data_IF_137746138309
#
_entry.id   IF_137746138309
#
_cell.length_a   1.000
_cell.length_b   1.000
_cell.length_c   1.000
_cell.angle_alpha   90.00
_cell.angle_beta   90.00
_cell.angle_gamma   90.00
#
_symmetry.space_group_name_H-M   'P 1'
#
loop_
_entity.id
_entity.type
_entity.pdbx_description
1 polymer ?
#
# COMPACT_ATOMS: atom_id res chain seq x y z
N UNK A 1 -7.26 11.62 0.52
CA UNK A 1 -7.16 10.05 -0.24
C UNK A 1 -7.56 9.90 -1.65
N UNK A 2 -9.16 10.50 -2.16
CA UNK A 2 -9.91 9.84 -3.08
C UNK A 2 -8.64 10.21 -4.35
N UNK A 3 -8.51 11.51 -4.86
CA UNK A 3 -7.74 11.94 -5.97
C UNK A 3 -6.10 11.13 -5.82
N UNK A 4 -5.74 11.20 -4.50
CA UNK A 4 -4.27 10.08 -4.54
C UNK A 4 -4.63 8.73 -4.58
N UNK A 5 -5.86 8.46 -4.15
CA UNK A 5 -6.15 6.78 -4.91
C UNK A 5 -6.14 6.62 -5.79
N UNK A 6 -7.05 7.20 -6.78
CA UNK A 6 -7.45 7.66 -7.96
C UNK A 6 -5.97 7.25 -9.24
N UNK A 7 -5.11 8.07 -8.52
CA UNK A 7 -4.18 8.13 -9.29
C UNK A 7 -3.36 7.00 -9.42
N UNK A 8 -2.93 6.58 -7.94
CA UNK A 8 -2.68 5.37 -7.77
C UNK A 8 -3.31 4.15 -8.64
N UNK A 9 -4.40 4.19 -8.18
CA UNK A 9 -5.17 2.83 -9.28
C UNK A 9 -4.95 3.13 -10.75
N UNK A 10 -4.70 4.70 -11.53
CA UNK A 10 -4.37 4.94 -13.09
C UNK A 10 -2.73 3.96 -12.75
N UNK A 11 -1.77 4.23 -12.15
CA UNK A 11 -0.86 4.03 -12.13
C UNK A 11 -0.48 2.53 -12.18
N UNK A 12 -0.89 1.90 -11.24
CA UNK A 12 -1.33 0.61 -10.75
C UNK A 12 -2.07 -0.59 -12.14
N UNK A 13 -3.31 0.34 -13.06
CA UNK A 13 -3.58 -0.26 -14.20
C UNK A 13 -2.50 0.37 -15.44
N UNK A 14 -1.57 1.29 -15.56
CA UNK A 14 -0.62 0.87 -16.16
C UNK A 14 0.82 0.21 -16.36
N UNK A 15 0.97 -0.37 -14.86
CA UNK A 15 2.08 -1.09 -15.16
C UNK A 15 1.21 -2.88 -15.76
N UNK A 16 0.22 -2.68 -15.03
CA UNK A 16 -0.77 -3.87 -16.02
C UNK A 16 -0.71 -4.02 -17.59
N UNK A 17 -0.99 -2.64 -18.36
CA UNK A 17 -0.59 -2.42 -19.23
C UNK A 17 0.75 -2.54 -20.26
N UNK A 18 1.94 -2.69 -19.08
CA UNK A 18 3.06 -3.30 -19.94
C UNK A 18 3.29 -4.70 -19.37
N UNK A 19 2.85 -5.45 -18.83
CA UNK A 19 2.91 -6.72 -18.88
C UNK A 19 2.03 -6.87 -19.65
N UNK A 20 0.58 -6.58 -20.15
CA UNK A 20 0.13 -7.35 -21.16
C UNK A 20 0.91 -6.69 -22.55
N UNK A 21 1.71 -5.69 -22.63
CA UNK A 21 2.38 -5.45 -24.03
C UNK A 21 3.45 -6.60 -24.14
N UNK A 22 3.98 -6.94 -23.11
CA UNK A 22 5.06 -8.31 -23.63
C UNK A 22 4.78 -9.01 -23.14
N UNK A 23 3.22 -9.87 -22.86
CA UNK A 23 2.78 -10.78 -23.61
C UNK A 23 1.90 -11.00 -24.86
N UNK A 24 1.73 -9.45 -25.21
CA UNK A 24 1.58 -9.68 -26.70
C UNK A 24 2.26 -9.44 -27.47
N UNK A 25 3.57 -8.88 -27.13
CA UNK A 25 4.80 -8.58 -28.49
C UNK A 25 6.52 -9.10 -27.80
N UNK A 26 6.30 -10.60 -27.22
CA UNK A 26 7.37 -10.60 -26.87
C UNK A 26 8.95 -10.02 -27.74
N UNK A 27 9.77 -10.32 -26.52
CA UNK A 27 10.72 -9.84 -26.80
C UNK A 27 11.08 -7.93 -27.74
N UNK A 28 10.37 -7.67 -28.15
CA UNK A 28 10.17 -6.06 -28.32
C UNK A 28 10.11 -4.83 -27.36
N UNK A 29 10.55 -4.30 -27.88
CA UNK A 29 11.30 -3.08 -27.21
C UNK A 29 9.94 -2.26 -27.07
N UNK A 30 9.83 -1.92 -25.57
CA UNK A 30 8.29 -0.90 -25.86
C UNK A 30 8.49 -0.08 -26.20
N UNK A 31 7.60 0.87 -26.67
CA UNK A 31 7.31 2.39 -27.50
C UNK A 31 7.33 3.32 -26.62
N UNK A 32 8.47 4.39 -26.70
CA UNK A 32 7.78 5.71 -26.19
C UNK A 32 8.45 5.60 -24.55
N UNK A 33 7.91 4.26 -23.97
CA UNK A 33 8.35 4.22 -22.28
C UNK A 33 9.14 3.53 -22.57
N UNK A 34 9.58 2.78 -22.86
CA UNK A 34 11.26 1.57 -22.88
C UNK A 34 12.26 2.54 -22.50
N UNK A 35 12.73 3.63 -23.00
CA UNK A 35 13.48 5.11 -22.58
C UNK A 35 13.63 5.47 -21.50
N UNK A 36 12.59 5.31 -20.90
CA UNK A 36 12.16 5.71 -19.39
C UNK A 36 12.93 4.82 -18.09
N UNK A 37 13.04 3.93 -18.90
CA UNK A 37 13.51 2.72 -17.52
C UNK A 37 15.66 2.49 -17.45
N UNK A 38 16.06 2.25 -16.57
CA UNK A 38 17.04 1.63 -16.52
C UNK A 38 17.65 0.76 -17.98
N UNK A 39 18.78 0.56 -18.18
CA UNK A 39 19.30 -0.71 -18.90
C UNK A 39 19.65 -1.74 -18.12
N UNK A 40 19.27 -1.54 -17.07
CA UNK A 40 19.66 -2.84 -15.82
C UNK A 40 18.19 -3.13 -15.78
N UNK A 41 17.13 -3.05 -15.84
CA UNK A 41 15.35 -3.52 -15.97
C UNK A 41 15.29 -3.70 -17.83
N UNK A 42 15.41 -2.79 -18.71
CA UNK A 42 14.80 -2.74 -19.72
C UNK A 42 16.03 -2.16 -20.50
N UNK A 43 16.86 -3.38 -21.22
CA UNK A 43 18.04 -3.14 -22.45
C UNK A 43 17.79 -2.97 -23.43
N UNK A 44 17.87 -2.06 -24.32
CA UNK A 44 17.25 -1.11 -25.43
C UNK A 44 15.80 -1.45 -25.74
N UNK A 45 14.68 -0.89 -24.34
CA UNK A 45 13.66 -0.94 -24.59
C UNK A 45 12.87 -2.11 -23.81
N UNK A 46 13.65 -3.48 -24.38
CA UNK A 46 13.06 -4.95 -24.11
C UNK A 46 13.03 -5.15 -22.53
N UNK A 47 12.04 -5.79 -22.10
CA UNK A 47 11.70 -5.84 -21.24
C UNK A 47 12.21 -7.00 -20.34
N UNK A 48 12.80 -7.27 -19.73
CA UNK A 48 13.36 -8.26 -18.96
C UNK A 48 12.17 -9.14 -17.86
N UNK A 49 12.64 -10.25 -17.56
CA UNK A 49 11.69 -11.36 -16.81
C UNK A 49 11.55 -10.73 -15.43
N UNK A 50 12.78 -10.32 -15.12
CA UNK A 50 13.15 -9.73 -13.19
C UNK A 50 11.99 -8.35 -13.29
N UNK A 51 11.96 -7.36 -14.44
CA UNK A 51 11.39 -6.74 -14.57
C UNK A 51 9.60 -6.91 -14.46
N UNK A 52 9.46 -7.96 -15.61
CA UNK A 52 7.90 -8.44 -15.87
C UNK A 52 7.54 -8.62 -14.47
N UNK A 53 8.18 -9.69 -13.66
CA UNK A 53 7.99 -10.14 -12.38
C UNK A 53 7.64 -8.83 -11.00
N UNK A 54 8.56 -7.91 -11.15
CA UNK A 54 8.34 -6.42 -10.34
C UNK A 54 6.88 -6.01 -10.83
N UNK A 55 7.02 -5.78 -12.23
CA UNK A 55 5.43 -5.28 -12.34
C UNK A 55 4.46 -5.72 -11.54
N UNK A 56 4.38 -6.87 -11.79
CA UNK A 56 3.09 -7.92 -11.02
C UNK A 56 3.10 -8.06 -9.77
N UNK A 57 4.15 -7.96 -8.94
CA UNK A 57 4.45 -7.57 -7.89
C UNK A 57 3.68 -6.12 -7.13
N UNK A 58 4.28 -5.51 -7.79
CA UNK A 58 3.83 -3.85 -7.61
C UNK A 58 2.68 -3.88 -7.84
N UNK A 59 2.28 -4.25 -9.22
CA UNK A 59 0.65 -4.01 -9.34
C UNK A 59 -0.38 -4.59 -8.67
N UNK A 60 0.11 -5.67 -7.95
CA UNK A 60 -1.10 -6.19 -6.49
C UNK A 60 -0.58 -4.93 -5.35
N UNK A 61 0.12 -4.98 -5.15
CA UNK A 61 0.31 -4.00 -3.69
C UNK A 61 0.00 -2.48 -3.99
N UNK A 62 0.01 -2.06 -5.21
CA UNK A 62 -0.62 -0.48 -4.83
C UNK A 62 -2.10 -0.69 -5.57
N UNK A 63 -2.37 -1.62 -6.36
CA UNK A 63 -3.94 -1.66 -6.45
C UNK A 63 -4.43 -1.98 -5.19
N UNK A 64 -4.18 -2.77 -4.08
CA UNK A 64 -4.66 -2.93 -2.85
C UNK A 64 -4.54 -2.16 -1.88
N UNK A 65 -3.32 -1.49 -1.81
CA UNK A 65 -2.82 -0.91 -0.52
C UNK A 65 -2.82 0.60 -0.64
N UNK A 66 -2.83 1.11 -2.14
CA UNK A 66 -2.37 2.70 -2.39
C UNK A 66 -3.89 2.99 -3.09
N UNK A 67 -4.31 2.06 -3.73
CA UNK A 67 -5.95 2.24 -4.64
C UNK A 67 -6.97 2.02 -3.96
N UNK A 68 -7.46 0.16 -3.94
CA UNK A 68 -9.10 0.23 -3.60
C UNK A 68 -9.08 0.48 -1.76
N UNK A 69 -8.49 0.17 -1.08
CA UNK A 69 -8.52 0.68 0.18
C UNK A 69 -8.24 1.74 0.87
N UNK A 70 -7.38 2.49 0.39
CA UNK A 70 -7.50 4.15 0.38
C UNK A 70 -8.98 4.86 -0.19
N UNK A 71 -9.42 3.89 -0.94
CA UNK A 71 -10.53 4.81 -1.89
C UNK A 71 -11.87 4.58 -0.71
N UNK A 72 -11.59 2.63 -0.96
CA UNK A 72 -12.72 2.61 0.18
C UNK A 72 -12.93 3.11 1.67
N UNK A 73 -11.62 2.92 2.59
CA UNK A 73 -11.96 3.62 3.64
C UNK A 73 -11.49 4.73 4.09
N UNK A 74 -10.01 4.85 3.39
CA UNK A 74 -9.76 6.35 3.90
C UNK A 74 -10.52 7.69 2.92
N UNK A 75 -10.99 7.38 1.37
CA UNK A 75 -11.84 8.58 1.14
C UNK A 75 -13.82 8.44 1.33
N UNK A 76 -13.83 7.27 0.73
CA UNK A 76 -15.31 7.14 0.84
C UNK A 76 -15.51 7.26 2.94
N UNK A 77 -15.24 6.21 3.31
CA UNK A 77 -15.21 6.34 5.16
C UNK A 77 -14.87 7.76 5.38
N UNK A 78 -13.63 8.64 5.28
CA UNK A 78 -13.52 9.94 6.18
C UNK A 78 -14.81 10.92 5.31
N UNK A 79 -15.66 10.96 4.12
CA UNK A 79 -16.41 11.34 3.62
C UNK A 79 -17.95 11.12 4.00
N UNK A 80 -18.37 10.31 3.84
CA UNK A 80 -19.63 9.30 4.27
C UNK A 80 -19.93 9.65 5.40
N UNK A 81 -19.17 8.45 6.15
CA UNK A 81 -19.69 8.13 7.30
C UNK A 81 -19.84 9.43 8.39
N UNK A 82 -19.31 10.54 8.60
CA UNK A 82 -19.97 11.65 9.39
C UNK A 82 -21.07 12.07 8.80
N UNK A 83 -21.66 12.20 7.45
CA UNK A 83 -22.83 12.71 6.50
C UNK A 83 -23.57 11.61 7.69
N UNK A 84 -23.94 10.34 7.21
CA UNK A 84 -24.44 8.98 7.64
C UNK A 84 -24.78 9.16 9.18
N UNK A 85 -24.10 9.57 10.27
CA UNK A 85 -24.29 9.78 11.45
C UNK A 85 -24.46 10.97 11.58
N UNK A 86 -24.64 12.15 11.03
CA UNK A 86 -24.53 13.47 11.39
C UNK A 86 -23.62 14.15 12.15
N UNK A 87 -22.70 14.19 11.84
CA UNK A 87 -20.80 14.31 12.65
C UNK A 87 -20.63 15.67 11.84
N UNK A 88 -20.55 16.49 12.08
CA UNK A 88 -19.82 17.69 11.62
C UNK A 88 -18.35 17.32 11.17
N UNK A 89 -17.67 16.52 11.49
CA UNK A 89 -16.12 16.33 11.15
C UNK A 89 -15.91 14.62 12.20
N UNK A 90 -14.95 14.14 11.33
CA UNK A 90 -14.05 12.94 12.72
C UNK A 90 -13.26 13.43 13.90
N UNK A 91 -13.51 13.02 14.69
CA UNK A 91 -13.42 12.98 15.73
C UNK A 91 -11.84 13.64 15.91
N UNK A 92 -11.08 13.25 15.36
CA UNK A 92 -9.38 13.72 15.52
C UNK A 92 -8.92 14.37 14.32
N UNK A 93 -9.23 15.69 13.55
CA UNK A 93 -8.80 16.06 12.20
C UNK A 93 -7.58 16.38 12.07
N UNK A 94 -6.70 16.22 13.07
CA UNK A 94 -5.40 16.45 12.89
C UNK A 94 -4.48 15.10 12.64
N UNK A 95 -5.08 13.83 13.46
CA UNK A 95 -4.53 12.74 13.14
C UNK A 95 -5.38 12.49 11.87
N UNK A 96 -6.23 12.65 11.10
CA UNK A 96 -6.80 12.23 9.90
C UNK A 96 -5.58 12.86 9.05
N UNK A 97 -5.40 13.98 9.14
CA UNK A 97 -4.40 14.60 8.22
C UNK A 97 -2.79 13.99 8.36
N UNK A 98 -2.70 13.72 9.65
CA UNK A 98 -1.49 12.55 9.47
C UNK A 98 -1.33 11.30 8.93
N UNK A 99 -2.48 10.51 9.03
CA UNK A 99 -3.09 9.69 8.45
C UNK A 99 -2.52 9.62 6.95
N UNK A 100 -3.11 10.78 6.38
CA UNK A 100 -2.93 11.07 5.02
C UNK A 100 -1.54 11.31 4.45
N UNK A 101 -0.83 12.25 5.46
CA UNK A 101 0.57 12.24 4.88
C UNK A 101 1.39 11.00 5.15
N UNK A 102 0.98 10.17 6.16
CA UNK A 102 1.49 8.72 5.91
C UNK A 102 1.23 8.03 4.74
N UNK A 103 0.25 7.82 4.57
CA UNK A 103 -0.26 7.48 3.43
C UNK A 103 0.65 7.84 2.31
N UNK A 104 0.74 8.91 2.29
CA UNK A 104 1.05 9.26 0.91
C UNK A 104 2.66 9.71 0.57
N UNK A 105 3.56 9.87 2.02
CA UNK A 105 4.79 9.49 1.83
C UNK A 105 5.18 7.97 1.47
N UNK A 106 4.17 6.95 2.00
CA UNK A 106 4.42 5.68 1.61
C UNK A 106 4.60 4.97 0.11
N UNK A 107 3.35 5.49 -0.12
CA UNK A 107 3.45 5.72 -1.55
C UNK A 107 4.35 6.38 -2.52
N UNK A 108 4.76 7.25 -2.06
CA UNK A 108 5.98 8.13 -2.80
C UNK A 108 7.05 7.13 -2.81
N UNK A 109 7.33 6.78 -1.65
CA UNK A 109 8.73 5.70 -1.43
C UNK A 109 8.53 4.72 -1.96
N UNK A 110 6.92 4.18 -2.31
CA UNK A 110 6.67 2.39 -3.25
C UNK A 110 6.99 3.22 -4.21
N UNK A 111 6.84 4.47 -5.30
CA UNK A 111 7.03 4.74 -6.41
C UNK A 111 8.62 5.44 -6.76
N UNK A 112 9.20 5.33 -5.58
CA UNK A 112 11.14 5.78 -6.05
C UNK A 112 11.87 4.30 -6.34
N UNK A 113 11.29 2.98 -5.64
CA UNK A 113 11.60 1.63 -6.04
C UNK A 113 11.89 1.59 -7.56
N UNK A 114 11.11 1.78 -7.82
CA UNK A 114 11.01 1.41 -9.76
C UNK A 114 12.95 2.11 -10.13
N UNK A 115 12.83 3.13 -9.41
CA UNK A 115 14.14 4.32 -10.00
C UNK A 115 15.32 3.52 -9.49
N UNK A 116 15.12 2.46 -7.90
CA UNK A 116 16.23 2.57 -7.79
C UNK A 116 17.50 1.29 -8.24
N UNK A 117 18.80 1.00 -8.04
CA UNK A 117 19.58 0.24 -8.94
C UNK A 117 18.70 -1.31 -8.42
N UNK A 118 18.49 -2.24 -9.67
CA UNK A 118 17.66 -3.39 -9.34
C UNK A 118 16.01 -3.17 -9.56
N UNK A 119 15.76 -2.26 -9.57
CA UNK A 119 14.53 -1.62 -9.92
C UNK A 119 13.63 -1.82 -8.49
N UNK A 120 12.27 -2.35 -9.04
CA UNK A 120 11.09 -1.89 -7.46
C UNK A 120 10.88 -3.87 -7.20
N UNK A 121 10.60 -4.19 -5.94
CA UNK A 121 9.96 -4.91 -4.84
C UNK A 121 9.65 -6.25 -6.44
N UNK A 122 9.83 -7.40 -6.12
CA UNK A 122 9.39 -8.52 -6.92
C UNK A 122 8.77 -9.63 -5.68
N UNK A 123 8.77 -9.48 -4.46
CA UNK A 123 8.59 -10.52 -3.76
C UNK A 123 6.73 -10.71 -3.62
N UNK A 124 5.86 -9.73 -4.31
CA UNK A 124 4.68 -9.93 -4.11
C UNK A 124 4.45 -8.85 -3.14
N UNK A 125 2.64 -8.81 -2.11
CA UNK A 125 2.26 -8.04 -1.39
C UNK A 125 2.50 -8.75 -0.27
N UNK A 126 2.75 -10.29 -0.21
CA UNK A 126 3.08 -11.02 1.14
C UNK A 126 4.19 -11.27 1.41
N UNK A 127 5.34 -10.38 0.85
CA UNK A 127 6.83 -10.26 1.17
C UNK A 127 7.45 -11.91 1.57
N UNK A 128 6.88 -12.81 1.45
CA UNK A 128 7.59 -14.07 1.99
C UNK A 128 9.34 -14.20 2.14
N UNK A 129 9.76 -14.74 3.25
CA UNK A 129 11.27 -15.31 2.37
C UNK A 129 10.82 -16.38 2.20
N UNK A 130 12.29 -17.11 1.30
CA UNK A 130 13.48 -16.51 1.47
C UNK A 130 13.93 -15.03 0.31
N UNK A 131 12.95 -15.04 -0.71
CA UNK A 131 12.93 -13.83 -1.62
C UNK A 131 13.01 -12.87 -1.21
N UNK A 132 11.97 -12.17 -0.51
CA UNK A 132 12.11 -10.87 0.42
C UNK A 132 13.45 -10.63 0.87
N UNK A 133 13.81 -11.25 1.99
CA UNK A 133 15.20 -10.83 1.99
C UNK A 133 16.70 -11.06 1.36
N UNK A 134 16.51 -11.92 0.16
CA UNK A 134 17.48 -11.72 -0.91
C UNK A 134 17.19 -10.31 -2.30
N UNK A 135 15.86 -10.52 -2.48
CA UNK A 135 15.50 -9.83 -3.16
C UNK A 135 16.57 -8.14 -3.24
N UNK A 136 16.39 -7.25 -4.38
CA UNK A 136 16.80 -6.03 -4.60
C UNK A 136 16.89 -4.98 -3.65
N UNK A 137 17.49 -3.91 -3.93
CA UNK A 137 16.98 -2.74 -3.26
C UNK A 137 15.90 -2.44 -2.65
N UNK A 138 14.98 -2.68 -3.88
CA UNK A 138 13.53 -1.82 -4.20
C UNK A 138 13.08 -2.39 -3.18
N UNK A 139 13.01 -3.61 -3.07
CA UNK A 139 12.13 -4.74 -1.76
C UNK A 139 12.61 -3.58 -0.09
N UNK A 140 13.42 -3.09 0.13
CA UNK A 140 13.77 -2.62 1.24
C UNK A 140 12.84 -0.95 1.24
N UNK A 141 12.60 -0.41 -0.05
CA UNK A 141 11.74 0.88 -0.57
C UNK A 141 10.57 0.10 -0.08
N UNK A 142 10.02 -0.67 -0.65
CA UNK A 142 8.77 -1.35 -0.58
C UNK A 142 8.35 -1.62 1.19
N UNK A 143 9.31 -2.51 1.76
CA UNK A 143 8.86 -2.44 3.20
C UNK A 143 8.66 -1.07 4.10
N UNK A 144 9.97 -0.17 3.43
CA UNK A 144 9.80 1.10 4.09
C UNK A 144 8.39 1.84 4.06
N UNK A 145 7.57 2.08 2.90
CA UNK A 145 6.52 2.42 2.21
C UNK A 145 5.43 1.34 2.93
N UNK A 146 5.63 0.34 3.11
CA UNK A 146 4.43 -0.56 4.11
C UNK A 146 4.18 -0.19 5.52
N UNK A 147 5.19 0.02 5.98
CA UNK A 147 5.28 0.69 7.57
C UNK A 147 4.24 1.67 7.17
N UNK A 148 4.66 2.74 6.62
CA UNK A 148 4.08 4.05 6.57
C UNK A 148 2.45 3.67 6.23
N UNK A 149 2.00 2.73 5.34
CA UNK A 149 0.62 2.63 4.89
C UNK A 149 -0.06 1.75 6.10
N UNK A 150 0.40 0.82 6.62
CA UNK A 150 -0.23 0.24 7.83
C UNK A 150 -0.11 1.28 8.98
N UNK A 151 0.83 2.28 9.44
CA UNK A 151 0.90 2.98 10.34
C UNK A 151 -0.44 4.21 9.85
N UNK A 152 -0.27 4.84 8.80
CA UNK A 152 -1.65 5.30 8.32
C UNK A 152 -3.14 4.91 8.41
N UNK A 153 -3.10 3.20 8.09
CA UNK A 153 -4.29 2.76 8.15
C UNK A 153 -4.86 2.24 9.96
N UNK A 154 -3.51 2.80 11.12
CA UNK A 154 -4.29 2.49 12.25
C UNK A 154 -4.89 3.79 12.79
N UNK A 155 -3.78 4.94 12.44
CA UNK A 155 -4.35 6.30 12.59
C UNK A 155 -5.73 6.34 12.27
N UNK A 156 -5.68 6.09 10.98
CA UNK A 156 -7.28 6.07 10.28
C UNK A 156 -8.27 5.40 11.09
N UNK A 157 -8.15 4.04 11.67
CA UNK A 157 -8.97 3.02 12.16
C UNK A 157 -9.54 3.49 13.01
N UNK A 158 -8.30 4.17 14.57
CA UNK A 158 -8.58 4.90 15.58
C UNK A 158 -10.01 6.10 15.51
N UNK A 159 -9.63 6.61 14.43
CA UNK A 159 -10.38 7.80 14.06
C UNK A 159 -11.86 7.46 13.92
N UNK A 160 -12.08 6.37 12.78
CA UNK A 160 -13.35 5.79 12.65
C UNK A 160 -14.16 5.55 13.85
N UNK A 161 -13.48 4.43 14.57
CA UNK A 161 -13.80 4.15 15.65
C UNK A 161 -14.74 5.50 16.80
N UNK A 162 -13.73 5.96 16.90
CA UNK A 162 -14.18 7.18 18.13
C UNK A 162 -14.93 7.94 17.44
N UNK A 163 -14.84 8.05 16.08
CA UNK A 163 -16.15 8.74 15.67
C UNK A 163 -17.05 8.64 15.22
N UNK A 164 -17.52 7.15 15.14
CA UNK A 164 -18.65 5.99 15.00
C UNK A 164 -19.35 5.95 16.64
N UNK A 165 -18.48 6.08 17.44
CA UNK A 165 -19.13 5.71 19.03
C UNK A 165 -19.23 7.06 19.74
N UNK A 166 -18.82 8.12 19.49
CA UNK A 166 -18.83 9.19 20.05
C UNK A 166 -19.49 10.49 19.49
N UNK A 167 -19.44 10.44 18.08
CA UNK A 167 -19.86 11.25 17.55
C UNK A 167 -21.54 11.32 16.53
N UNK A 168 -22.15 10.52 17.24
CA UNK A 168 -23.63 9.86 16.32
C UNK A 168 -24.32 10.91 16.60
N UNK A 169 -25.22 11.71 15.95
CA UNK A 169 -26.49 12.04 16.49
C UNK A 169 -27.16 11.98 17.72
N UNK A 170 -27.80 12.35 18.78
CA UNK A 170 -28.74 12.61 19.61
C UNK A 170 -29.65 11.39 19.45
N UNK A 171 -30.41 10.52 19.83
CA UNK A 171 -31.59 9.86 19.50
C UNK A 171 -30.76 7.99 18.11
N UNK A 172 -30.01 8.61 17.29
CA UNK A 172 -29.14 7.36 17.18
C UNK A 172 -28.89 6.45 17.67
N UNK A 173 -29.54 5.17 18.06
CA UNK A 173 -28.94 4.21 18.51
C UNK A 173 -27.77 3.56 17.79
N UNK A 174 -26.84 2.65 17.99
CA UNK A 174 -26.03 1.02 17.34
C UNK A 174 -26.91 0.90 16.16
N UNK A 175 -28.00 -0.03 16.64
CA UNK A 175 -29.03 -0.30 15.18
C UNK A 175 -30.14 0.24 14.17
N UNK A 176 -29.48 1.60 14.84
CA UNK A 176 -30.17 2.66 13.44
C UNK A 176 -28.85 3.14 12.60
N UNK A 177 -28.19 2.76 12.60
CA UNK A 177 -26.58 2.98 12.29
C UNK A 177 -26.92 2.12 10.54
N UNK A 178 -26.51 3.14 9.41
CA UNK A 178 -26.87 2.92 8.03
C UNK A 178 -25.62 1.25 8.06
N UNK A 179 -26.02 0.31 7.25
CA UNK A 179 -24.78 -0.38 6.99
C UNK A 179 -23.65 -0.37 7.32
N UNK A 180 -23.20 0.87 6.08
CA UNK A 180 -21.83 1.34 5.68
C UNK A 180 -20.96 1.83 6.95
N UNK A 181 -21.95 2.39 7.75
CA UNK A 181 -21.22 2.74 8.88
C UNK A 181 -20.83 1.36 10.12
N UNK A 182 -21.81 0.79 9.77
CA UNK A 182 -21.04 -0.85 10.47
C UNK A 182 -20.10 -1.89 9.35
N UNK A 183 -20.19 -1.61 8.32
CA UNK A 183 -18.69 -1.91 7.54
C UNK A 183 -17.79 -1.41 8.04
N UNK A 184 -17.67 0.15 8.14
CA UNK A 184 -16.28 0.51 8.70
C UNK A 184 -15.93 0.54 10.05
N UNK A 185 -17.04 0.09 10.68
CA UNK A 185 -16.91 0.32 12.19
C UNK A 185 -15.94 -0.90 12.29
N UNK A 186 -16.50 -2.11 11.72
CA UNK A 186 -15.87 -3.61 12.36
C UNK A 186 -14.77 -3.55 11.66
N UNK A 187 -14.63 -3.21 10.13
CA UNK A 187 -13.23 -2.94 9.23
C UNK A 187 -12.04 -2.01 10.45
N UNK A 188 -12.86 -1.55 11.28
CA UNK A 188 -11.26 -0.36 12.04
C UNK A 188 -11.45 -0.91 13.06
N UNK A 189 -11.81 -1.99 13.94
CA UNK A 189 -11.48 -3.26 14.67
C UNK A 189 -10.47 -4.10 14.36
N UNK A 190 -10.86 -4.74 12.77
CA UNK A 190 -10.13 -5.54 12.65
C UNK A 190 -8.70 -5.01 12.25
N UNK A 191 -8.75 -3.78 11.36
CA UNK A 191 -7.44 -3.65 11.06
C UNK A 191 -6.81 -3.58 12.25
N UNK A 192 -7.34 -2.76 13.96
CA UNK A 192 -6.48 -2.32 14.79
C UNK A 192 -5.91 -3.81 15.27
N UNK A 193 -6.17 -5.11 15.01
CA UNK A 193 -5.80 -6.30 15.44
C UNK A 193 -4.90 -6.71 14.59
N UNK A 194 -5.52 -6.68 13.48
CA UNK A 194 -4.58 -7.08 12.06
C UNK A 194 -2.90 -6.69 11.80
N UNK A 195 -2.76 -5.37 12.32
CA UNK A 195 -2.17 -4.68 11.63
C UNK A 195 -0.95 -4.61 12.42
N UNK A 196 -1.12 -4.62 13.67
CA UNK A 196 0.13 -4.36 14.71
C UNK A 196 0.95 -5.58 14.54
N UNK A 197 0.85 -6.46 14.43
CA UNK A 197 1.74 -7.55 14.02
C UNK A 197 2.10 -7.73 13.01
N UNK A 198 1.16 -7.30 12.00
CA UNK A 198 1.68 -7.07 10.34
C UNK A 198 2.80 -5.62 9.77
N UNK A 199 2.45 -4.85 10.71
CA UNK A 199 3.62 -3.51 11.09
C UNK A 199 5.09 -4.13 11.43
N UNK A 200 5.07 -4.79 12.54
CA UNK A 200 6.12 -5.54 13.55
C UNK A 200 6.93 -6.79 12.73
N UNK A 201 6.18 -7.45 12.06
CA UNK A 201 6.70 -8.16 10.86
C UNK A 201 7.27 -7.62 9.87
N UNK A 202 7.24 -6.49 9.57
CA UNK A 202 7.64 -5.85 8.46
C UNK A 202 8.98 -4.89 9.09
N UNK A 203 8.48 -4.28 10.16
CA UNK A 203 9.95 -3.89 11.01
C UNK A 203 11.24 -5.16 11.10
N UNK A 204 10.72 -6.34 11.51
CA UNK A 204 11.76 -6.85 11.50
C UNK A 204 12.37 -8.10 10.46
N UNK A 205 11.79 -7.81 9.38
CA UNK A 205 11.76 -7.79 8.30
C UNK A 205 12.95 -7.00 7.27
N UNK A 206 12.61 -5.49 7.84
CA UNK A 206 13.53 -4.53 7.47
C UNK A 206 15.04 -4.70 8.29
N UNK A 207 14.77 -4.64 9.26
CA UNK A 207 15.83 -5.13 10.84
C UNK A 207 17.08 -6.84 9.60
N UNK A 208 16.31 -7.34 9.31
CA UNK A 208 16.92 -8.68 8.67
C UNK A 208 17.94 -7.46 7.24
N UNK A 209 16.76 -7.25 6.82
CA UNK A 209 17.90 -6.85 5.32
C UNK A 209 18.61 -5.64 5.89
N UNK A 210 18.72 -4.23 6.58
CA UNK A 210 19.56 -3.65 6.93
C UNK A 210 20.66 -3.25 8.44
N UNK A 211 19.60 -4.64 8.99
CA UNK A 211 21.00 -4.88 10.44
C UNK A 211 21.51 -6.05 10.59
N UNK A 212 21.54 -7.22 9.21
CA UNK A 212 22.00 -8.52 9.41
C UNK A 212 21.27 -9.57 10.56
N UNK A 213 20.07 -9.35 11.10
CA UNK A 213 19.12 -9.77 11.91
C UNK A 213 18.95 -11.00 11.41
N UNK A 214 18.69 -11.88 12.07
CA UNK A 214 17.97 -13.10 11.40
C UNK A 214 16.76 -13.93 12.31
N UNK A 215 15.57 -12.89 11.96
CA UNK A 215 14.11 -13.30 12.51
C UNK A 215 13.52 -14.47 11.63
N UNK A 216 13.63 -13.91 10.25
CA UNK A 216 13.28 -14.66 9.41
C UNK A 216 13.89 -15.61 8.41
N UNK A 217 15.06 -15.62 8.46
CA UNK A 217 16.42 -16.58 8.02
C UNK A 217 17.10 -17.05 8.92
N UNK A 218 17.47 -18.75 9.04
CA UNK A 218 18.36 -18.65 9.82
C UNK A 218 19.66 -18.30 9.21
N UNK A 219 20.48 -18.10 10.58
CA UNK A 219 21.52 -17.63 10.34
C UNK A 219 22.65 -18.87 10.01
N UNK A 220 23.17 -18.41 8.80
CA UNK A 220 24.24 -19.09 8.25
C UNK A 220 23.53 -19.75 6.61
N UNK A 221 22.22 -19.24 6.22
CA UNK A 221 22.29 -19.13 4.92
C UNK A 221 21.80 -17.75 4.36
N UNK A 222 22.60 -16.59 4.55
CA UNK A 222 23.27 -15.58 3.65
C UNK A 222 24.57 -15.70 3.66
#
# INVERSE_FOLDING_TARGET
YGLTALLFLLFGFGLMLLMRWQLAYPEQALPVIGALFSESTMPGGVMLPEFYNQLGAMHGTIMVFLGVVPLAVGAFGNYVLPLQIGAQDMAFPKLNMLSYWCFFAGGVVMLVSFFVPGGAAQSGWTSYPPLADYATTGQTYWLIGMIFLITSSLLGSMNFIVTTIQLRVPGMSYFRMPIFVWAQLVTSFLLLLAFPPLEAAGVLQLMDRLAGTSFFLPSGLV
#
